data_IF_959077801787
#
_entry.id   IF_959077801787
#
_cell.length_a   1.000
_cell.length_b   1.000
_cell.length_c   1.000
_cell.angle_alpha   90.00
_cell.angle_beta   90.00
_cell.angle_gamma   90.00
#
_symmetry.space_group_name_H-M   'P 1'
#
loop_
_entity.id
_entity.type
_entity.pdbx_description
1 polymer ?
#
# COMPACT_ATOMS: atom_id res chain seq x y z
N UNK A 1 25.66 -14.06 -2.85
CA UNK A 1 24.71 -14.07 -1.92
C UNK A 1 24.32 -12.48 -3.00
N UNK A 2 23.43 -12.42 -3.34
CA UNK A 2 22.52 -11.50 -4.14
C UNK A 2 21.92 -10.58 -2.98
N UNK A 3 22.49 -9.19 -2.84
CA UNK A 3 21.65 -8.93 -1.58
C UNK A 3 20.27 -7.89 -2.52
N UNK A 4 19.37 -8.66 -1.95
CA UNK A 4 17.86 -7.35 -2.38
C UNK A 4 17.66 -6.42 -1.67
N UNK A 5 18.24 -5.31 -2.48
CA UNK A 5 17.71 -4.34 -1.82
C UNK A 5 16.63 -3.74 -1.37
N UNK A 6 16.28 -3.55 0.27
CA UNK A 6 14.70 -3.82 0.62
C UNK A 6 14.51 -2.38 0.90
N UNK A 7 15.23 -1.17 -0.27
CA UNK A 7 15.07 0.40 0.16
C UNK A 7 13.82 0.55 -0.66
N UNK A 8 12.50 0.72 0.26
CA UNK A 8 11.09 1.06 -0.08
C UNK A 8 10.44 0.46 0.27
N UNK A 9 11.06 -1.24 1.43
CA UNK A 9 9.59 -1.83 2.59
C UNK A 9 10.15 -1.19 3.53
N UNK A 10 10.79 0.15 4.06
CA UNK A 10 10.72 0.45 5.42
C UNK A 10 9.88 1.43 5.64
N UNK A 11 8.23 1.28 4.58
CA UNK A 11 7.33 1.62 4.88
C UNK A 11 6.07 0.82 5.89
N UNK A 12 6.96 -0.33 5.81
CA UNK A 12 6.22 -1.94 6.22
C UNK A 12 6.72 -1.65 7.49
N UNK A 13 7.96 -1.69 7.89
CA UNK A 13 8.54 -1.88 9.15
C UNK A 13 8.55 -0.29 10.17
N UNK A 14 8.04 0.51 9.97
CA UNK A 14 7.83 2.15 10.21
C UNK A 14 6.89 2.62 9.87
N UNK A 15 5.65 2.51 10.35
CA UNK A 15 4.67 3.69 10.21
C UNK A 15 4.52 4.84 9.75
N UNK A 16 5.57 5.31 11.24
CA UNK A 16 6.12 6.71 11.75
C UNK A 16 6.91 7.66 10.66
N UNK A 17 7.23 6.20 9.85
CA UNK A 17 8.35 7.27 8.88
C UNK A 17 7.92 6.65 7.49
N UNK A 18 6.35 6.25 7.17
CA UNK A 18 6.12 6.02 6.45
C UNK A 18 5.95 7.54 5.13
N UNK A 19 5.56 7.69 4.17
CA UNK A 19 5.58 8.53 3.07
C UNK A 19 4.33 8.81 3.28
N UNK A 20 3.55 9.81 3.70
CA UNK A 20 1.93 10.07 3.56
C UNK A 20 1.20 9.74 2.69
N UNK A 21 0.41 9.22 2.82
CA UNK A 21 -0.38 8.80 1.76
C UNK A 21 -1.22 10.36 0.90
N UNK A 22 -1.28 9.94 -0.15
CA UNK A 22 -1.55 11.42 -1.18
C UNK A 22 -2.90 11.02 -0.82
N UNK A 23 -3.65 12.21 -0.06
CA UNK A 23 -4.69 12.26 -0.08
C UNK A 23 -5.50 12.15 -1.37
N UNK A 24 -6.79 11.61 -1.46
CA UNK A 24 -7.92 11.55 -2.79
C UNK A 24 -9.36 11.50 -2.00
N UNK A 25 -9.89 11.36 -3.37
CA UNK A 25 -11.47 11.68 -2.84
C UNK A 25 -11.60 10.34 -2.58
N UNK A 26 -12.39 9.85 -1.44
CA UNK A 26 -13.08 8.47 -1.05
C UNK A 26 -13.58 7.33 -2.04
N UNK A 27 -14.13 8.22 -3.23
CA UNK A 27 -14.71 7.61 -4.15
C UNK A 27 -13.37 6.93 -4.84
N UNK A 28 -12.19 7.41 -5.15
CA UNK A 28 -10.69 7.54 -6.05
C UNK A 28 -9.97 6.39 -4.87
N UNK A 29 -9.95 6.23 -3.87
CA UNK A 29 -8.97 5.70 -2.55
C UNK A 29 -10.02 4.18 -2.75
N UNK A 30 -11.10 4.18 -2.58
CA UNK A 30 -11.95 3.14 -2.99
C UNK A 30 -11.47 2.01 -4.00
N UNK A 31 -11.93 2.95 -5.02
CA UNK A 31 -11.35 2.04 -6.41
C UNK A 31 -9.91 1.90 -6.08
N UNK A 32 -8.94 2.00 -5.68
CA UNK A 32 -7.81 2.04 -5.96
C UNK A 32 -7.38 1.01 -5.55
N UNK A 33 -7.70 0.95 -4.04
CA UNK A 33 -7.85 -0.36 -2.98
C UNK A 33 -8.40 -1.43 -2.97
N UNK A 34 -9.36 -1.62 -3.65
CA UNK A 34 -9.80 -2.70 -4.70
C UNK A 34 -8.84 -3.55 -5.99
N UNK A 35 -8.10 -2.41 -6.56
CA UNK A 35 -7.52 -2.93 -7.49
C UNK A 35 -6.53 -3.36 -7.25
N UNK A 36 -5.80 -3.16 -5.92
CA UNK A 36 -4.64 -3.70 -5.32
C UNK A 36 -5.40 -4.76 -4.56
N UNK A 37 -6.06 -4.95 -3.65
CA UNK A 37 -6.16 -6.42 -3.56
C UNK A 37 -6.43 -7.11 -4.12
N UNK A 38 -7.32 -7.18 -5.76
CA UNK A 38 -6.99 -7.84 -7.02
C UNK A 38 -5.68 -8.40 -7.37
N UNK A 39 -4.84 -7.22 -7.38
CA UNK A 39 -3.24 -7.39 -7.91
C UNK A 39 -3.18 -8.10 -6.85
N UNK A 40 -3.03 -8.04 -5.37
CA UNK A 40 -2.51 -8.80 -4.61
C UNK A 40 -2.59 -10.13 -4.29
N UNK A 41 -3.77 -10.40 -4.69
CA UNK A 41 -4.55 -11.75 -5.39
C UNK A 41 -3.69 -12.54 -5.95
N UNK A 42 -3.73 -11.90 -7.03
CA UNK A 42 -2.71 -12.16 -8.30
C UNK A 42 -1.36 -12.09 -8.57
N UNK A 43 -1.43 -11.72 -7.59
CA UNK A 43 0.84 -11.74 -7.33
C UNK A 43 1.32 -13.39 -6.81
N UNK A 44 1.86 -13.64 -7.98
CA UNK A 44 3.17 -14.97 -8.04
C UNK A 44 3.69 -15.46 -6.55
N UNK A 45 3.18 -16.07 -5.99
CA UNK A 45 3.89 -16.65 -4.32
C UNK A 45 5.14 -17.19 -3.95
N UNK A 46 5.46 -17.41 -5.67
CA UNK A 46 6.73 -18.27 -5.21
C UNK A 46 7.66 -16.87 -5.61
N UNK A 47 7.66 -15.98 -5.50
CA UNK A 47 8.45 -14.72 -6.18
C UNK A 47 8.14 -13.94 -5.33
N UNK A 48 9.06 -13.77 -3.85
CA UNK A 48 9.48 -12.79 -3.04
C UNK A 48 9.28 -11.82 -3.41
N UNK A 49 10.31 -11.02 -4.37
CA UNK A 49 9.42 -9.73 -5.22
C UNK A 49 8.36 -9.33 -5.14
N UNK A 50 7.88 -10.06 -6.06
CA UNK A 50 6.49 -9.46 -6.44
C UNK A 50 5.32 -9.76 -4.74
N UNK A 51 5.45 -10.30 -4.05
CA UNK A 51 5.10 -10.89 -3.19
C UNK A 51 5.13 -9.23 -2.00
N UNK A 52 6.31 -9.14 -2.08
CA UNK A 52 6.46 -7.63 -0.89
C UNK A 52 6.11 -6.35 -2.30
N UNK A 53 6.02 -6.46 -3.54
CA UNK A 53 5.76 -5.52 -4.10
C UNK A 53 4.14 -5.04 -4.41
N UNK A 54 3.53 -6.31 -3.94
CA UNK A 54 1.79 -6.36 -4.01
C UNK A 54 1.46 -6.05 -2.31
N UNK A 55 2.24 -6.67 -1.67
CA UNK A 55 1.91 -6.03 -0.08
C UNK A 55 2.48 -4.69 0.23
N UNK A 56 3.36 -4.13 0.15
CA UNK A 56 3.32 -2.56 0.11
C UNK A 56 2.48 -1.45 -0.49
N UNK A 57 2.11 -1.95 -2.24
CA UNK A 57 0.79 -1.29 -2.42
C UNK A 57 -0.20 -1.57 -2.07
N UNK A 58 -0.67 -2.52 -1.62
CA UNK A 58 -2.03 -2.82 -0.68
C UNK A 58 -1.44 -1.98 0.52
N UNK A 59 -0.79 -2.00 1.24
CA UNK A 59 -0.92 -1.20 2.34
C UNK A 59 -1.10 0.23 2.01
N UNK A 60 -0.18 0.80 1.43
CA UNK A 60 -0.27 1.89 0.88
C UNK A 60 -1.60 2.23 0.28
N UNK A 61 -2.28 1.49 -0.37
CA UNK A 61 -3.58 2.11 -0.81
C UNK A 61 -4.60 1.95 0.22
N UNK A 62 -4.55 1.05 1.05
CA UNK A 62 -5.76 1.04 2.28
C UNK A 62 -5.26 1.98 3.50
N UNK A 63 -3.72 2.68 3.64
CA UNK A 63 -3.82 4.32 4.44
C UNK A 63 -4.29 5.35 3.74
N UNK A 64 -4.04 5.14 2.41
CA UNK A 64 -4.68 6.51 1.71
C UNK A 64 -6.56 6.49 1.72
N UNK A 65 -6.75 4.92 1.98
CA UNK A 65 -8.57 4.60 1.82
C UNK A 65 -8.40 5.30 3.59
N UNK A 66 -7.86 5.21 4.71
CA UNK A 66 -8.31 5.77 5.77
C UNK A 66 -8.14 6.52 5.80
N UNK A 67 -7.46 7.37 5.26
CA UNK A 67 -6.72 9.13 5.27
C UNK A 67 -8.15 9.57 4.71
N UNK A 68 -8.47 9.00 3.55
CA UNK A 68 -9.53 9.82 2.74
C UNK A 68 -11.06 9.52 3.56
N UNK A 69 -11.50 8.67 4.72
CA UNK A 69 -12.29 8.58 5.26
C UNK A 69 -12.40 9.39 6.28
N UNK A 70 -10.94 9.77 7.19
CA UNK A 70 -10.89 9.90 8.36
C UNK A 70 -11.26 11.66 7.72
N UNK A 71 -10.47 12.52 6.65
CA UNK A 71 -10.92 13.31 5.88
C UNK A 71 -12.34 14.19 5.34
N UNK A 72 -13.04 12.60 5.26
CA UNK A 72 -14.61 13.40 5.22
C UNK A 72 -15.52 13.26 6.49
N UNK A 73 -14.86 12.63 7.49
CA UNK A 73 -15.44 12.60 8.97
C UNK A 73 -14.97 13.52 9.61
N UNK A 74 -14.35 14.70 9.02
CA UNK A 74 -13.56 15.86 9.99
C UNK A 74 -12.76 15.15 10.68
N UNK A 75 -12.09 14.05 10.67
CA UNK A 75 -11.21 13.35 12.01
C UNK A 75 -9.49 13.45 11.51
#
# INVERSE_FOLDING_TARGET
MTTVSTEGLDQLHDPERAVLPILLSVDTARRLAREAVAECAAADPHSLGAMLMAATTLDYRLRSLLAALDAEEGR
#
